data_IF_833792432237
#
_entry.id   IF_833792432237
#
_cell.length_a   1.000
_cell.length_b   1.000
_cell.length_c   1.000
_cell.angle_alpha   90.00
_cell.angle_beta   90.00
_cell.angle_gamma   90.00
#
_symmetry.space_group_name_H-M   'P 1'
#
loop_
_entity.id
_entity.type
_entity.pdbx_description
1 polymer ?
#
# COMPACT_ATOMS: atom_id res chain seq x y z
N UNK A 1 9.62 -12.08 -14.65
CA UNK A 1 10.84 -10.68 -14.69
C UNK A 1 10.95 -10.23 -13.81
N UNK A 2 12.28 -10.04 -13.03
CA UNK A 2 11.92 -8.98 -11.88
C UNK A 2 11.69 -7.84 -12.13
N UNK A 3 10.94 -7.08 -11.27
CA UNK A 3 10.36 -5.54 -11.58
C UNK A 3 12.03 -4.74 -11.40
N UNK A 4 11.63 -4.23 -12.61
CA UNK A 4 13.20 -2.96 -12.41
C UNK A 4 13.32 -1.80 -11.17
N UNK A 5 12.05 -1.51 -11.07
CA UNK A 5 11.65 -0.40 -9.78
C UNK A 5 10.47 -1.01 -8.80
N UNK A 6 10.73 -0.52 -7.72
CA UNK A 6 9.29 -0.33 -6.94
C UNK A 6 8.08 0.33 -7.46
N UNK A 7 7.30 -1.19 -6.91
CA UNK A 7 5.78 -0.86 -7.48
C UNK A 7 5.07 -1.02 -6.64
N UNK A 8 4.32 0.39 -6.34
CA UNK A 8 3.27 0.52 -5.06
C UNK A 8 2.14 0.03 -5.97
N UNK A 9 1.21 -0.95 -5.07
CA UNK A 9 -0.64 -1.11 -5.23
C UNK A 9 -1.16 -0.26 -4.52
N UNK A 10 -2.15 0.02 -5.43
CA UNK A 10 -2.81 1.18 -4.65
C UNK A 10 -4.29 0.79 -4.94
N UNK A 11 -5.63 1.40 -4.20
CA UNK A 11 -6.47 1.34 -4.47
C UNK A 11 -7.22 2.42 -5.08
N UNK A 12 -7.30 2.22 -6.63
CA UNK A 12 -7.67 3.26 -7.42
C UNK A 12 -9.64 4.06 -6.62
N UNK A 13 -10.06 3.36 -5.89
CA UNK A 13 -11.43 3.79 -5.88
C UNK A 13 -11.51 4.16 -4.25
N UNK A 14 -10.52 4.37 -3.41
CA UNK A 14 -9.99 5.30 -2.50
C UNK A 14 -9.95 6.51 -2.58
N UNK A 15 -10.18 7.81 -2.56
CA UNK A 15 -10.37 8.86 -2.64
C UNK A 15 -8.75 9.06 -1.49
N UNK A 16 -8.92 9.16 -0.56
CA UNK A 16 -7.53 9.35 0.53
C UNK A 16 -6.32 8.54 -0.44
N UNK A 17 -6.50 7.35 -0.27
CA UNK A 17 -5.58 6.41 -1.56
C UNK A 17 -4.87 7.42 -2.98
N UNK A 18 -5.82 7.77 -3.63
CA UNK A 18 -5.59 8.63 -4.93
C UNK A 18 -5.54 9.73 -4.83
N UNK A 19 -5.83 10.81 -4.07
CA UNK A 19 -4.72 11.48 -3.64
C UNK A 19 -3.32 11.96 -3.35
N UNK A 20 -3.58 10.81 -2.09
CA UNK A 20 -1.84 10.12 -1.81
C UNK A 20 -1.00 9.93 -3.01
N UNK A 21 -1.41 8.98 -3.79
CA UNK A 21 -0.92 8.49 -4.84
C UNK A 21 -0.56 10.01 -6.24
N UNK A 22 -1.43 10.61 -5.91
CA UNK A 22 -1.38 12.04 -6.58
C UNK A 22 -0.51 12.98 -6.35
N UNK A 23 0.00 12.71 -5.09
CA UNK A 23 1.25 13.94 -4.20
C UNK A 23 2.48 12.86 -4.35
N UNK A 24 2.37 11.66 -4.42
CA UNK A 24 3.65 10.68 -4.38
C UNK A 24 4.23 11.14 -5.89
N UNK A 25 3.03 10.94 -7.12
CA UNK A 25 3.37 10.92 -8.65
C UNK A 25 4.04 11.99 -8.80
N UNK A 26 4.13 13.46 -8.09
CA UNK A 26 4.69 14.58 -8.20
C UNK A 26 5.70 14.96 -7.56
N UNK A 27 5.83 14.21 -6.38
CA UNK A 27 7.23 14.09 -5.40
C UNK A 27 8.31 12.93 -5.47
N UNK A 28 7.71 11.82 -6.25
CA UNK A 28 8.88 11.23 -6.43
C UNK A 28 9.81 11.05 -7.76
N UNK A 29 10.84 10.64 -7.16
CA UNK A 29 12.31 10.84 -7.95
C UNK A 29 12.62 10.11 -9.39
N UNK A 30 11.30 9.50 -9.54
CA UNK A 30 11.49 8.41 -10.92
C UNK A 30 11.77 6.87 -10.90
N UNK A 31 11.84 6.11 -9.29
CA UNK A 31 11.56 4.93 -9.18
C UNK A 31 10.90 3.89 -8.51
N UNK A 32 9.52 4.82 -8.69
CA UNK A 32 8.39 4.34 -7.90
C UNK A 32 7.50 3.97 -9.02
N UNK A 33 6.77 3.04 -9.76
CA UNK A 33 6.04 2.98 -10.35
C UNK A 33 4.34 2.57 -9.42
N UNK A 34 3.38 2.96 -10.26
CA UNK A 34 2.13 2.94 -9.57
C UNK A 34 0.62 2.21 -10.08
N UNK A 35 0.90 0.82 -9.51
CA UNK A 35 -0.32 -0.41 -9.79
C UNK A 35 -1.61 -0.03 -9.20
N UNK A 36 -2.79 0.36 -10.02
CA UNK A 36 -3.91 0.18 -9.46
C UNK A 36 -4.52 -1.17 -9.47
N UNK A 37 -4.93 -0.90 -8.34
CA UNK A 37 -5.50 -2.67 -8.07
C UNK A 37 -6.78 -3.30 -8.90
N UNK A 38 -7.40 -2.07 -9.51
CA UNK A 38 -8.47 -2.37 -10.20
C UNK A 38 -8.09 -2.67 -11.52
N UNK A 39 -7.16 -2.87 -11.97
CA UNK A 39 -6.83 -2.92 -12.94
C UNK A 39 -6.05 -4.42 -13.21
N UNK A 40 -5.27 -4.60 -12.25
CA UNK A 40 -4.63 -6.02 -12.04
C UNK A 40 -5.58 -7.07 -12.57
N UNK A 41 -4.98 -7.80 -13.56
CA UNK A 41 -5.88 -9.34 -13.96
C UNK A 41 -6.38 -10.24 -12.63
N UNK A 42 -7.07 -10.72 -12.02
CA UNK A 42 -7.56 -11.78 -11.48
C UNK A 42 -7.43 -12.67 -11.62
N UNK A 43 -6.52 -13.45 -10.85
CA UNK A 43 -6.07 -15.03 -11.02
C UNK A 43 -4.85 -14.59 -11.34
N UNK A 44 -4.31 -13.76 -11.05
CA UNK A 44 -2.44 -14.00 -11.20
C UNK A 44 -2.12 -14.04 -10.33
N UNK A 45 -1.17 -15.61 -10.68
CA UNK A 45 -0.44 -16.57 -9.39
C UNK A 45 0.92 -15.28 -9.08
N UNK A 46 1.50 -14.81 -9.33
CA UNK A 46 2.31 -13.68 -9.17
C UNK A 46 1.84 -12.72 -8.22
N UNK A 47 0.84 -12.17 -7.96
CA UNK A 47 0.33 -11.09 -7.59
C UNK A 47 -0.09 -11.81 -5.73
N UNK A 48 -0.42 -11.59 -4.50
CA UNK A 48 -0.98 -11.42 -3.47
C UNK A 48 -2.49 -11.23 -4.23
N UNK A 49 -3.62 -12.10 -3.51
CA UNK A 49 -4.97 -11.96 -3.46
C UNK A 49 -5.46 -10.66 -3.99
N UNK A 50 -6.26 -10.75 -4.57
CA UNK A 50 -7.32 -8.86 -4.95
C UNK A 50 -7.63 -8.39 -3.52
N UNK A 51 -8.21 -9.50 -2.99
CA UNK A 51 -8.78 -9.00 -1.48
C UNK A 51 -7.76 -8.34 -0.53
N UNK A 52 -6.27 -9.45 -0.49
CA UNK A 52 -5.25 -8.64 0.44
C UNK A 52 -4.42 -7.51 0.00
N UNK A 53 -4.85 -7.49 -1.71
CA UNK A 53 -4.01 -5.76 -1.83
C UNK A 53 -4.89 -4.87 -1.52
N UNK A 54 -6.56 -5.49 -1.62
CA UNK A 54 -7.47 -4.06 -1.41
C UNK A 54 -7.22 -3.64 0.52
N UNK A 55 -6.91 -4.63 1.43
CA UNK A 55 -7.25 -4.88 2.49
C UNK A 55 -5.98 -4.03 3.03
N UNK A 56 -5.01 -4.12 2.85
CA UNK A 56 -3.23 -3.52 2.96
C UNK A 56 -2.89 -2.96 1.99
N UNK A 57 -2.15 -1.80 2.47
CA UNK A 57 -0.88 -1.59 1.38
C UNK A 57 -0.16 -2.53 0.58
N UNK A 58 0.49 -2.57 -0.38
CA UNK A 58 1.60 -3.70 -0.89
C UNK A 58 2.26 -3.30 -1.89
N UNK A 59 3.56 -2.86 -1.86
CA UNK A 59 5.05 -2.53 -2.30
C UNK A 59 5.54 -3.92 -3.14
N UNK A 60 5.83 -4.13 -4.46
CA UNK A 60 6.88 -5.05 -4.68
C UNK A 60 8.01 -4.18 -4.70
N UNK A 61 9.52 -4.87 -4.30
CA UNK A 61 10.61 -4.02 -4.32
C UNK A 61 11.31 -4.62 -5.48
N UNK A 62 12.14 -3.52 -6.28
CA UNK A 62 12.68 -3.98 -7.80
C UNK A 62 13.58 -5.63 -7.20
N UNK A 63 13.34 -6.27 -6.54
CA UNK A 63 14.71 -7.37 -5.95
C UNK A 63 13.04 -8.52 -6.14
N UNK A 64 11.79 -7.73 -5.76
CA UNK A 64 10.47 -8.86 -5.97
C UNK A 64 10.47 -9.36 -4.56
N UNK A 65 10.91 -8.42 -3.56
CA UNK A 65 10.06 -8.85 -2.43
C UNK A 65 9.04 -8.29 -2.43
N UNK A 66 8.22 -8.48 -1.25
CA UNK A 66 7.22 -7.82 -1.20
C UNK A 66 7.22 -7.20 0.26
N UNK A 67 6.57 -5.78 -0.05
CA UNK A 67 6.29 -5.21 1.68
C UNK A 67 5.33 -4.14 2.00
N UNK A 68 4.55 -4.81 2.97
CA UNK A 68 3.26 -4.16 3.22
C UNK A 68 3.07 -3.36 4.46
N UNK A 69 2.05 -2.93 4.26
CA UNK A 69 1.51 -1.90 5.07
C UNK A 69 1.99 -0.81 5.57
N UNK A 70 2.40 -0.72 7.04
CA UNK A 70 3.28 0.71 7.21
C UNK A 70 4.38 1.18 6.51
N UNK A 71 5.02 -0.78 6.42
CA UNK A 71 6.89 -0.42 6.35
C UNK A 71 6.38 -0.12 3.97
N UNK A 72 5.94 -0.17 3.62
CA UNK A 72 5.42 -0.32 2.20
C UNK A 72 4.84 1.55 1.79
N UNK A 73 4.03 1.98 2.98
CA UNK A 73 3.73 3.68 2.98
C UNK A 73 5.15 4.19 2.70
N UNK A 74 6.67 4.05 3.89
CA UNK A 74 6.97 4.67 4.45
C UNK A 74 8.37 4.14 3.42
N UNK A 75 8.57 3.10 3.09
CA UNK A 75 8.70 2.70 1.43
C UNK A 75 8.82 3.62 0.26
N UNK A 76 7.24 3.95 -0.03
CA UNK A 76 6.54 4.97 -0.94
C UNK A 76 7.33 5.97 -0.76
N UNK A 77 7.28 6.38 0.22
CA UNK A 77 7.64 8.25 0.81
C UNK A 77 9.10 8.00 0.34
N UNK A 78 9.82 7.10 1.08
CA UNK A 78 11.36 6.72 0.85
C UNK A 78 12.08 7.14 -1.13
N UNK A 79 10.96 7.22 -1.96
CA UNK A 79 11.13 7.67 -3.13
C UNK A 79 11.03 9.41 -3.44
N UNK A 80 10.67 10.19 -2.25
CA UNK A 80 10.31 11.41 -2.70
C UNK A 80 11.56 12.01 -1.66
N UNK A 81 11.85 13.62 -1.76
CA UNK A 81 12.17 14.19 -0.77
C UNK A 81 12.12 14.33 0.38
N UNK A 82 10.68 13.75 0.49
CA UNK A 82 10.33 13.71 1.98
C UNK A 82 10.21 12.50 2.69
N UNK A 83 11.19 11.88 2.13
CA UNK A 83 10.98 10.09 2.72
C UNK A 83 11.30 10.38 4.65
N UNK A 84 12.37 11.04 4.73
CA UNK A 84 13.14 11.47 6.34
C UNK A 84 11.78 11.60 7.11
N UNK A 85 10.61 12.58 6.46
CA UNK A 85 9.35 12.56 7.64
C UNK A 85 8.52 11.07 8.19
N UNK A 86 8.72 10.34 7.08
CA UNK A 86 7.92 8.93 7.30
C UNK A 86 9.26 8.13 8.33
N UNK A 87 10.08 7.88 7.93
CA UNK A 87 11.45 7.33 8.80
C UNK A 87 10.89 7.03 10.49
N UNK A 88 10.49 8.26 10.88
CA UNK A 88 10.10 7.73 12.47
C UNK A 88 8.94 6.89 12.67
N UNK A 89 8.34 7.03 11.64
CA UNK A 89 7.12 5.87 12.15
C UNK A 89 7.77 4.31 12.16
N UNK A 90 8.68 4.25 11.66
CA UNK A 90 9.67 2.96 12.31
C UNK A 90 10.35 2.80 13.26
N UNK A 91 10.22 3.90 13.80
CA UNK A 91 11.34 3.79 15.57
C UNK A 91 10.34 2.83 16.33
N UNK A 92 11.58 1.89 16.82
CA UNK A 92 11.21 0.92 18.23
C UNK A 92 9.95 1.26 18.63
N UNK A 93 9.86 2.30 19.57
CA UNK A 93 8.98 3.39 20.72
C UNK A 93 7.71 3.49 19.51
N UNK A 94 7.50 4.20 18.35
CA UNK A 94 6.56 5.07 17.49
C UNK A 94 6.17 3.91 16.72
N UNK A 95 6.44 2.92 16.09
CA UNK A 95 6.47 1.87 15.80
C UNK A 95 5.15 0.99 16.06
N UNK A 96 4.75 0.45 17.13
CA UNK A 96 3.92 -0.17 17.62
C UNK A 96 2.29 0.47 18.01
N UNK A 97 2.59 1.86 17.93
CA UNK A 97 1.42 2.81 17.93
C UNK A 97 1.32 2.84 16.48
N UNK A 98 2.09 3.68 15.94
CA UNK A 98 1.88 3.60 14.54
C UNK A 98 1.29 2.86 13.39
N UNK A 99 1.95 1.70 13.68
CA UNK A 99 1.29 0.01 13.62
C UNK A 99 -0.39 -0.25 13.53
N UNK A 100 -0.72 -0.25 14.98
CA UNK A 100 -1.99 0.23 15.39
C UNK A 100 -2.83 0.90 14.32
N UNK A 101 -2.41 1.90 14.60
CA UNK A 101 -3.13 2.74 13.95
C UNK A 101 -3.59 2.66 12.54
N UNK A 102 -2.73 2.53 11.56
CA UNK A 102 -2.47 2.38 10.64
C UNK A 102 -3.38 0.75 10.00
N UNK A 103 -3.23 -0.19 11.00
CA UNK A 103 -4.17 -1.32 10.41
C UNK A 103 -5.39 -1.06 10.91
N UNK A 104 -6.16 -0.63 12.50
CA UNK A 104 -7.28 -0.54 12.54
C UNK A 104 -8.31 0.84 11.08
N UNK A 105 -7.37 1.80 10.89
CA UNK A 105 -7.60 2.44 9.83
C UNK A 105 -8.11 1.56 8.81
N UNK A 106 -6.82 0.92 8.22
CA UNK A 106 -6.65 -0.09 6.90
C UNK A 106 -8.21 -1.09 7.23
N UNK A 107 -8.66 -1.38 8.08
CA UNK A 107 -9.29 -2.47 8.49
C UNK A 107 -10.98 -1.86 8.41
N UNK A 108 -10.96 -0.63 9.08
CA UNK A 108 -12.14 0.12 8.79
C UNK A 108 -12.26 0.64 7.16
N UNK A 109 -11.72 0.77 6.79
CA UNK A 109 -11.59 1.78 5.58
C UNK A 109 -12.20 0.44 4.38
N UNK A 110 -11.17 -0.69 4.54
CA UNK A 110 -11.64 -1.78 3.78
C UNK A 110 -13.27 -2.09 4.30
N UNK A 111 -13.40 -2.91 5.85
CA UNK A 111 -14.55 -2.93 5.85
C UNK A 111 -15.82 -1.90 5.52
N UNK A 112 -15.78 -1.13 5.29
CA UNK A 112 -16.72 0.11 4.71
C UNK A 112 -16.79 0.19 3.32
N UNK A 113 -16.19 -0.16 2.73
CA UNK A 113 -16.32 -0.22 1.06
C UNK A 113 -16.08 -1.13 0.36
N UNK A 114 -15.91 -2.83 1.50
CA UNK A 114 -15.52 -4.14 0.70
C UNK A 114 -16.24 -5.44 1.34
N UNK A 115 -16.61 -5.10 2.65
CA UNK A 115 -17.06 -5.89 3.61
C UNK A 115 -18.62 -6.41 3.21
N UNK A 116 -19.44 -5.38 2.40
CA UNK A 116 -20.58 -5.80 2.18
C UNK A 116 -20.87 -6.63 0.73
N UNK A 117 -19.45 -6.58 -0.07
CA UNK A 117 -19.04 -7.23 -1.70
C UNK A 117 -18.82 -8.26 -1.51
N UNK A 118 -18.21 -8.87 -0.17
CA UNK A 118 -17.11 -10.17 0.35
C UNK A 118 -18.07 -10.91 1.27
N UNK A 119 -18.81 -10.49 1.70
CA UNK A 119 -19.60 -11.32 2.43
C UNK A 119 -18.77 -12.10 4.04
N UNK A 120 -18.18 -11.25 4.46
CA UNK A 120 -17.22 -11.24 5.34
C UNK A 120 -18.14 -11.66 6.80
N UNK A 121 -18.45 -13.10 6.89
CA UNK A 121 -19.21 -13.70 8.22
C UNK A 121 -17.90 -13.26 9.01
N UNK A 122 -18.47 -12.40 10.21
CA UNK A 122 -17.28 -12.38 11.06
C UNK A 122 -17.73 -13.41 12.30
N UNK A 123 -17.07 -14.05 12.55
CA UNK A 123 -16.89 -15.51 13.24
C UNK A 123 -16.06 -14.76 14.82
#
# INVERSE_FOLDING_TARGET
>A
MNPTFDTLFYDGRCPLCTKEIRTLRRLQRGQLIFANIHEQPEGNRNLPSHENLLRRLHLMTSNGEWVTGLHANVRAWGHTGFGWLFKPLLWPVIYPIARRVYERWADWRYERKYACAFGVEKT
#
